data_IF_031449952364
#
_entry.id   IF_031449952364
#
_cell.length_a   1.000
_cell.length_b   1.000
_cell.length_c   1.000
_cell.angle_alpha   90.00
_cell.angle_beta   90.00
_cell.angle_gamma   90.00
#
_symmetry.space_group_name_H-M   'P 1'
#
loop_
_entity.id
_entity.type
_entity.pdbx_description
1 polymer ?
#
# COMPACT_ATOMS: atom_id res chain seq x y z
N UNK A 1 22.70 29.69 -46.07
CA UNK A 1 21.77 28.72 -45.79
C UNK A 1 21.42 28.64 -44.69
N UNK A 2 21.86 28.84 -43.62
CA UNK A 2 21.22 29.34 -42.28
C UNK A 2 19.91 30.20 -42.18
N UNK A 3 19.94 31.25 -42.60
CA UNK A 3 19.02 31.94 -42.79
C UNK A 3 17.83 31.45 -43.32
N UNK A 4 18.17 31.33 -44.43
CA UNK A 4 16.58 30.71 -45.43
C UNK A 4 15.95 28.93 -45.12
N UNK A 5 16.66 28.77 -44.22
CA UNK A 5 15.92 27.63 -43.26
C UNK A 5 15.20 28.19 -42.39
N UNK A 6 15.60 29.11 -41.75
CA UNK A 6 15.02 30.05 -40.35
C UNK A 6 13.32 30.60 -40.92
N UNK A 7 13.95 31.12 -42.29
CA UNK A 7 13.00 31.79 -42.70
C UNK A 7 11.73 31.13 -43.80
N UNK A 8 11.91 29.66 -43.50
CA UNK A 8 10.77 28.63 -44.57
C UNK A 8 10.58 28.30 -43.19
N UNK A 9 10.74 27.54 -42.06
CA UNK A 9 10.36 27.22 -40.88
C UNK A 9 9.57 28.17 -40.03
N UNK A 10 9.96 29.71 -40.07
CA UNK A 10 9.21 30.73 -40.15
C UNK A 10 7.25 30.87 -41.10
N UNK A 11 7.95 30.77 -42.07
CA UNK A 11 6.57 30.93 -42.95
C UNK A 11 5.56 29.49 -42.43
N UNK A 12 6.33 28.33 -42.54
CA UNK A 12 6.02 27.39 -41.93
C UNK A 12 4.40 27.29 -40.66
N UNK A 13 5.21 27.81 -39.95
CA UNK A 13 5.03 27.94 -38.46
C UNK A 13 3.51 29.35 -38.65
N UNK A 14 3.60 29.71 -39.60
CA UNK A 14 2.74 31.20 -39.55
C UNK A 14 1.12 30.47 -40.29
N UNK A 15 1.28 29.30 -40.58
CA UNK A 15 0.14 28.58 -40.71
C UNK A 15 -0.89 28.37 -39.67
N UNK A 16 -2.18 28.60 -39.93
CA UNK A 16 -3.02 28.86 -39.03
C UNK A 16 -3.45 27.42 -38.61
N UNK A 17 -3.17 26.41 -39.49
CA UNK A 17 -3.46 25.04 -39.29
C UNK A 17 -2.32 24.29 -38.20
N UNK A 18 -1.04 24.46 -38.62
CA UNK A 18 -0.06 24.46 -37.73
C UNK A 18 0.27 25.26 -36.61
N UNK A 19 -0.35 26.23 -36.07
CA UNK A 19 -0.22 26.47 -34.61
C UNK A 19 -1.30 26.21 -34.06
N UNK A 20 -2.69 26.00 -34.08
CA UNK A 20 -4.00 25.53 -33.75
C UNK A 20 -3.70 23.88 -33.74
N UNK A 21 -3.71 23.37 -34.82
CA UNK A 21 -3.66 21.62 -34.98
C UNK A 21 -2.48 20.92 -34.74
N UNK A 22 -1.33 21.23 -34.50
CA UNK A 22 -0.26 20.74 -34.05
C UNK A 22 -0.21 20.64 -32.71
N UNK A 23 -0.24 21.54 -31.62
CA UNK A 23 -0.21 21.12 -30.19
C UNK A 23 -1.54 20.24 -30.18
N UNK A 24 -2.65 19.68 -30.85
CA UNK A 24 -3.60 18.59 -31.03
C UNK A 24 -3.01 17.70 -30.87
N UNK A 25 -2.43 17.42 -32.36
CA UNK A 25 -1.44 16.27 -32.49
C UNK A 25 -0.59 15.63 -31.51
N UNK A 26 0.25 16.70 -31.23
CA UNK A 26 1.65 16.65 -30.49
C UNK A 26 0.84 15.87 -29.19
N UNK A 27 -0.12 16.46 -28.55
CA UNK A 27 -1.14 15.97 -27.28
C UNK A 27 -1.94 14.24 -27.41
N UNK A 28 -2.33 14.31 -29.03
CA UNK A 28 -2.96 13.22 -28.85
C UNK A 28 -2.06 11.99 -29.09
N UNK A 29 -0.76 12.19 -29.73
CA UNK A 29 -0.05 11.49 -29.89
C UNK A 29 1.33 11.30 -28.33
N UNK A 30 1.25 12.25 -28.19
CA UNK A 30 2.84 12.20 -27.09
C UNK A 30 1.57 12.02 -25.58
N UNK A 31 0.23 12.28 -25.35
CA UNK A 31 -0.34 11.40 -24.54
C UNK A 31 -0.53 9.92 -24.60
N UNK A 32 -0.57 9.02 -25.89
CA UNK A 32 -0.67 8.01 -26.08
C UNK A 32 0.39 7.19 -25.63
N UNK A 33 1.83 8.05 -25.56
CA UNK A 33 3.20 7.30 -25.51
C UNK A 33 3.30 7.44 -23.82
N UNK A 34 3.04 8.80 -23.39
CA UNK A 34 2.99 8.84 -22.22
C UNK A 34 2.48 8.36 -21.40
N UNK A 35 0.88 7.91 -21.46
CA UNK A 35 -0.01 7.30 -21.09
C UNK A 35 0.60 5.89 -20.40
N UNK A 36 1.40 5.34 -21.52
CA UNK A 36 2.21 3.83 -21.22
C UNK A 36 2.64 4.02 -20.72
N UNK A 37 4.09 4.66 -20.31
CA UNK A 37 5.22 4.76 -19.31
C UNK A 37 4.48 5.00 -17.87
N UNK A 38 3.65 5.99 -18.23
CA UNK A 38 2.94 6.56 -16.76
C UNK A 38 2.04 4.93 -16.36
N UNK A 39 1.32 4.59 -16.82
CA UNK A 39 0.36 3.42 -16.44
C UNK A 39 1.45 2.56 -15.46
N UNK A 40 2.36 1.86 -16.55
CA UNK A 40 3.87 1.40 -15.98
C UNK A 40 4.45 1.34 -14.17
N UNK A 41 4.35 2.54 -14.32
CA UNK A 41 5.03 3.44 -12.89
C UNK A 41 4.45 2.34 -11.57
N UNK A 42 2.91 2.64 -11.63
CA UNK A 42 1.99 1.76 -10.53
C UNK A 42 2.63 0.75 -10.58
N UNK A 43 2.90 0.20 -11.30
CA UNK A 43 3.43 -1.52 -11.27
C UNK A 43 4.60 -1.88 -10.88
N UNK A 44 5.77 -0.63 -10.93
CA UNK A 44 6.96 -1.01 -10.48
C UNK A 44 6.90 -0.86 -9.29
N UNK A 45 6.05 0.71 -8.58
CA UNK A 45 6.27 0.83 -7.26
C UNK A 45 5.41 -0.62 -6.55
N UNK A 46 4.70 -1.14 -7.10
CA UNK A 46 4.07 -1.88 -6.53
C UNK A 46 5.03 -3.32 -6.35
N UNK A 47 5.68 -3.51 -7.42
CA UNK A 47 6.78 -4.42 -7.59
C UNK A 47 7.57 -4.45 -6.13
N UNK A 48 7.66 -2.87 -5.92
CA UNK A 48 8.84 -1.92 -5.27
C UNK A 48 8.72 -3.14 -3.04
N UNK A 49 7.58 -3.27 -3.09
CA UNK A 49 6.96 -3.49 -1.59
C UNK A 49 6.95 -5.11 -1.60
N UNK A 50 7.58 -5.50 -2.58
CA UNK A 50 7.97 -7.29 -2.46
C UNK A 50 9.46 -7.30 -1.63
N UNK A 51 9.14 -6.79 -0.12
CA UNK A 51 10.72 -7.22 0.72
C UNK A 51 11.43 -8.19 0.35
N UNK A 52 12.09 -8.33 0.77
CA UNK A 52 12.59 -9.25 1.01
C UNK A 52 12.50 -10.37 1.50
N UNK A 53 12.74 -11.60 2.15
CA UNK A 53 12.36 -11.90 3.44
C UNK A 53 13.03 -11.59 4.36
N UNK A 54 14.41 -11.80 4.19
CA UNK A 54 15.16 -10.70 4.84
C UNK A 54 15.33 -9.43 5.82
N UNK A 55 14.50 -8.72 4.83
CA UNK A 55 14.34 -7.53 4.70
C UNK A 55 13.07 -6.83 5.83
N UNK A 56 12.23 -8.10 5.85
CA UNK A 56 11.30 -8.39 6.66
C UNK A 56 11.07 -8.42 7.78
N UNK A 57 11.89 -9.61 8.00
CA UNK A 57 12.99 -10.24 9.33
C UNK A 57 12.96 -9.25 10.02
N UNK A 58 13.95 -8.52 9.57
CA UNK A 58 14.70 -7.01 9.97
C UNK A 58 13.86 -6.19 10.61
N UNK A 59 12.65 -5.76 9.78
CA UNK A 59 11.35 -5.29 10.57
C UNK A 59 10.45 -5.96 11.40
N UNK A 60 10.97 -7.47 11.78
CA UNK A 60 9.98 -7.74 12.71
C UNK A 60 8.93 -8.50 11.91
N UNK A 61 8.57 -8.88 10.81
CA UNK A 61 7.31 -9.08 10.30
C UNK A 61 7.49 -10.63 9.73
N UNK A 62 7.35 -11.84 10.21
CA UNK A 62 6.85 -13.02 10.18
C UNK A 62 6.65 -13.53 8.80
N UNK A 63 7.09 -13.61 7.98
CA UNK A 63 6.65 -14.54 6.88
C UNK A 63 6.38 -15.84 7.41
N UNK A 64 4.74 -15.45 7.20
CA UNK A 64 4.12 -17.01 7.88
C UNK A 64 3.40 -17.88 6.69
N UNK A 65 4.54 -19.30 6.23
CA UNK A 65 3.90 -20.21 5.32
C UNK A 65 2.23 -20.54 5.36
N UNK A 66 1.31 -20.54 4.55
CA UNK A 66 -0.17 -20.98 4.54
C UNK A 66 -0.73 -22.20 5.31
N UNK A 67 0.44 -23.47 5.29
CA UNK A 67 0.21 -24.36 6.27
C UNK A 67 0.67 -24.16 7.39
N UNK A 68 1.52 -23.47 7.59
CA UNK A 68 1.97 -22.74 9.48
C UNK A 68 0.85 -22.22 10.27
N UNK A 69 0.58 -21.17 9.57
CA UNK A 69 -1.26 -20.84 10.00
C UNK A 69 -1.88 -22.15 10.04
N UNK A 70 -2.83 -22.36 9.02
CA UNK A 70 -3.82 -23.58 9.46
C UNK A 70 -3.21 -24.34 10.45
N UNK A 71 -2.16 -24.42 10.51
CA UNK A 71 -1.86 -25.65 11.85
C UNK A 71 -1.59 -24.80 12.69
N UNK A 72 -1.37 -23.30 13.31
CA UNK A 72 -1.68 -22.63 14.10
C UNK A 72 -2.74 -22.46 14.52
N UNK A 73 -3.70 -22.07 13.68
CA UNK A 73 -5.55 -22.02 14.02
C UNK A 73 -6.23 -23.59 14.85
N UNK A 74 -5.20 -24.46 14.07
CA UNK A 74 -6.05 -25.71 14.30
C UNK A 74 -5.50 -26.16 15.71
N UNK A 75 -4.54 -25.16 16.11
CA UNK A 75 -4.23 -25.75 17.78
C UNK A 75 -4.81 -24.38 18.72
N UNK A 76 -5.02 -23.67 17.83
CA UNK A 76 -5.57 -22.52 18.66
C UNK A 76 -7.37 -22.88 19.82
N UNK A 77 -7.69 -22.75 20.57
CA UNK A 77 -8.49 -22.87 21.60
C UNK A 77 -10.23 -21.38 20.70
N UNK A 78 -10.45 -22.12 19.97
CA UNK A 78 -11.72 -21.08 19.41
C UNK A 78 -13.12 -21.96 20.25
N UNK A 79 -13.36 -22.55 21.27
CA UNK A 79 -14.51 -22.99 21.50
C UNK A 79 -14.53 -22.46 22.87
N UNK A 80 -13.37 -22.09 23.96
CA UNK A 80 -13.61 -20.95 24.53
C UNK A 80 -13.55 -19.60 25.07
N UNK A 81 -13.94 -19.23 24.13
CA UNK A 81 -13.93 -17.67 23.79
C UNK A 81 -14.53 -16.64 24.49
N UNK A 82 -14.05 -15.90 25.08
CA UNK A 82 -14.40 -14.73 26.00
C UNK A 82 -14.89 -13.60 25.84
N UNK A 83 -15.62 -12.87 25.89
CA UNK A 83 -15.69 -11.25 25.51
C UNK A 83 -15.23 -10.01 26.74
N UNK A 84 -14.02 -10.04 25.95
CA UNK A 84 -13.27 -8.82 26.98
C UNK A 84 -13.92 -7.47 25.91
N UNK A 85 -14.65 -6.70 27.12
CA UNK A 85 -14.77 -5.43 26.76
C UNK A 85 -13.83 -4.25 26.68
N UNK A 86 -13.48 -3.24 26.10
CA UNK A 86 -12.85 -2.40 25.81
C UNK A 86 -12.93 -1.29 26.79
N UNK A 87 -12.23 -0.48 27.14
CA UNK A 87 -12.31 0.80 28.23
C UNK A 87 -13.37 1.84 27.47
N UNK A 88 -14.35 2.19 28.21
CA UNK A 88 -14.90 3.80 27.60
C UNK A 88 -13.82 4.80 27.57
N UNK A 89 -14.48 5.79 26.69
CA UNK A 89 -13.51 6.67 26.71
C UNK A 89 -13.14 7.54 27.66
N UNK A 90 -14.13 7.70 28.66
CA UNK A 90 -13.92 7.96 30.20
C UNK A 90 -13.12 7.11 30.97
N UNK A 91 -13.08 5.75 30.99
CA UNK A 91 -12.51 4.76 31.78
C UNK A 91 -10.86 4.65 31.32
N UNK A 92 -10.09 4.64 32.73
CA UNK A 92 -8.57 4.84 32.50
C UNK A 92 -8.45 3.16 32.18
N UNK A 93 -7.76 3.19 30.37
CA UNK A 93 -7.21 2.64 29.99
C UNK A 93 -6.18 1.48 30.55
N UNK A 94 -5.36 1.76 31.53
CA UNK A 94 -4.41 0.95 32.37
C UNK A 94 -4.58 0.02 33.32
N UNK A 95 -5.45 1.20 34.40
CA UNK A 95 -6.01 0.22 35.15
C UNK A 95 -7.67 -0.72 34.76
N UNK A 96 -8.18 -0.51 33.76
CA UNK A 96 -8.68 -1.41 33.44
C UNK A 96 -8.10 -3.25 32.94
N UNK A 97 -7.23 -2.16 32.05
CA UNK A 97 -6.63 -3.72 31.48
C UNK A 97 -6.09 -4.47 32.76
N UNK A 98 -5.20 -4.12 33.86
CA UNK A 98 -4.55 -4.70 34.99
C UNK A 98 -5.87 -5.20 35.28
N UNK A 99 -7.06 -4.83 35.92
CA UNK A 99 -7.93 -5.32 36.53
C UNK A 99 -8.67 -6.85 35.95
N UNK A 100 -8.66 -6.61 34.36
CA UNK A 100 -8.96 -7.62 33.44
C UNK A 100 -7.36 -8.90 33.94
N UNK A 101 -6.46 -8.52 33.50
CA UNK A 101 -5.16 -9.19 33.31
C UNK A 101 -5.32 -10.44 35.24
N UNK A 102 -5.62 -9.26 36.26
CA UNK A 102 -5.38 -9.65 37.50
C UNK A 102 -6.86 -10.87 37.74
N UNK A 103 -8.05 -10.98 37.05
CA UNK A 103 -9.07 -11.40 37.18
C UNK A 103 -9.30 -12.70 36.12
N UNK A 104 -8.37 -12.89 35.06
CA UNK A 104 -8.16 -13.74 34.51
C UNK A 104 -6.85 -14.60 34.90
N UNK A 105 -6.01 -14.11 35.59
CA UNK A 105 -4.79 -14.92 36.74
C UNK A 105 -5.67 -15.48 37.57
N UNK A 106 -6.73 -15.29 38.09
CA UNK A 106 -7.36 -15.55 39.49
C UNK A 106 -8.54 -16.66 38.94
N UNK A 107 -8.73 -16.85 37.55
CA UNK A 107 -9.43 -18.01 36.86
C UNK A 107 -9.09 -19.25 36.62
N UNK A 108 -7.77 -18.89 35.95
CA UNK A 108 -6.82 -19.94 35.69
C UNK A 108 -6.26 -20.72 37.02
N UNK A 109 -6.05 -19.81 38.07
CA UNK A 109 -5.75 -20.53 38.99
C UNK A 109 -6.56 -21.33 39.87
N UNK A 110 -7.48 -21.39 39.27
CA UNK A 110 -8.84 -22.21 39.95
C UNK A 110 -9.23 -23.45 39.16
N UNK A 111 -8.91 -23.07 37.78
CA UNK A 111 -9.80 -24.02 36.90
C UNK A 111 -8.41 -24.98 36.61
N UNK A 112 -6.62 -24.55 37.51
CA UNK A 112 -5.80 -25.12 37.22
C UNK A 112 -5.21 -25.96 38.76
N UNK A 113 -6.56 -26.80 39.49
CA UNK A 113 -6.69 -26.56 40.92
C UNK A 113 -7.34 -27.96 40.84
#
# INVERSE_FOLDING_TARGET
MAQSLKAIWAQIMKRRFLKTGLPFIVLVAGGSFFLKEFTGIRYQFRQGMKMSKEEAEKLGIKFVSLEEVVKEMEQMDVDNWENIRGPRPWEDSKSMQNEQRESLKKKNLVDNR
#
